data_IF_209332837835
#
_entry.id   IF_209332837835
#
_cell.length_a   1.000
_cell.length_b   1.000
_cell.length_c   1.000
_cell.angle_alpha   90.00
_cell.angle_beta   90.00
_cell.angle_gamma   90.00
#
_symmetry.space_group_name_H-M   'P 1'
#
loop_
_entity.id
_entity.type
_entity.pdbx_description
1 polymer ?
#
# COMPACT_ATOMS: atom_id res chain seq x y z
N UNK A 1 5.49 -8.16 -3.93
CA UNK A 1 4.72 -8.80 -4.90
C UNK A 1 5.89 -8.08 -6.21
N UNK A 2 6.05 -9.00 -7.28
CA UNK A 2 6.47 -8.67 -8.24
C UNK A 2 5.94 -8.94 -9.82
N UNK A 3 6.96 -8.88 -11.16
CA UNK A 3 6.09 -8.59 -12.45
C UNK A 3 5.72 -9.96 -12.53
N UNK A 4 6.06 -11.31 -11.85
CA UNK A 4 5.90 -12.51 -12.13
C UNK A 4 4.41 -13.20 -11.04
N UNK A 5 3.99 -12.52 -10.17
CA UNK A 5 2.85 -12.52 -9.42
C UNK A 5 1.87 -11.68 -9.61
N UNK A 6 1.89 -10.34 -9.92
CA UNK A 6 0.98 -8.91 -9.88
C UNK A 6 -0.48 -10.09 -10.32
N UNK A 7 -0.14 -10.68 -11.29
CA UNK A 7 -1.90 -10.97 -12.36
C UNK A 7 -2.38 -11.73 -11.34
N UNK A 8 -1.93 -12.78 -10.43
CA UNK A 8 -2.59 -13.49 -9.33
C UNK A 8 -3.84 -12.48 -8.86
N UNK A 9 -3.65 -11.30 -8.54
CA UNK A 9 -4.38 -10.33 -8.10
C UNK A 9 -5.21 -10.09 -8.81
N UNK A 10 -5.42 -9.95 -10.36
CA UNK A 10 -6.19 -9.60 -11.15
C UNK A 10 -7.58 -10.07 -10.34
N UNK A 11 -8.89 -8.96 -10.36
CA UNK A 11 -9.87 -9.47 -9.98
C UNK A 11 -10.25 -9.28 -8.37
N UNK A 12 -9.20 -9.80 -7.95
CA UNK A 12 -9.41 -9.67 -6.27
C UNK A 12 -9.74 -8.34 -5.79
N UNK A 13 -10.71 -9.14 -4.73
CA UNK A 13 -11.24 -8.43 -3.85
C UNK A 13 -10.94 -7.96 -2.68
N UNK A 14 -10.80 -9.12 -1.89
CA UNK A 14 -9.57 -9.28 -0.71
C UNK A 14 -9.03 -10.18 -1.02
N UNK A 15 -7.48 -9.32 0.15
CA UNK A 15 -5.87 -10.27 -0.08
C UNK A 15 -6.02 -10.45 1.09
N UNK A 16 -6.20 -12.32 0.96
CA UNK A 16 -5.69 -12.75 2.30
C UNK A 16 -4.13 -13.26 2.63
N UNK A 17 -3.55 -11.89 3.35
CA UNK A 17 -2.18 -12.02 3.91
C UNK A 17 -2.10 -10.10 3.34
N UNK A 18 -0.62 -10.31 3.54
CA UNK A 18 0.01 -8.63 3.44
C UNK A 18 0.80 -8.43 1.64
N UNK A 19 0.57 -7.11 1.56
CA UNK A 19 1.36 -6.73 0.45
C UNK A 19 2.31 -6.09 0.55
N UNK A 20 3.65 -6.06 0.21
CA UNK A 20 5.01 -5.71 -0.22
C UNK A 20 5.16 -4.93 -1.67
N UNK A 21 5.10 -3.87 -1.64
CA UNK A 21 5.79 -3.24 -3.12
C UNK A 21 7.05 -2.28 -2.59
N UNK A 22 8.50 -2.86 -3.46
CA UNK A 22 9.76 -1.89 -2.62
C UNK A 22 10.13 -1.88 -3.93
N UNK A 23 11.75 -1.28 -3.84
CA UNK A 23 12.26 -1.13 -4.93
C UNK A 23 12.51 -2.26 -5.94
N UNK A 24 13.37 -3.22 -5.35
CA UNK A 24 13.31 -4.45 -6.29
C UNK A 24 11.93 -4.81 -6.74
N UNK A 25 10.61 -4.52 -6.91
CA UNK A 25 9.62 -4.71 -7.53
C UNK A 25 9.78 -3.81 -8.57
N UNK A 26 10.16 -2.46 -8.47
CA UNK A 26 9.64 -1.44 -9.34
C UNK A 26 10.78 -1.19 -10.08
N UNK A 27 12.27 -1.41 -9.58
CA UNK A 27 13.63 -1.60 -10.50
C UNK A 27 13.87 -2.92 -10.97
N UNK A 28 12.84 -4.23 -11.20
CA UNK A 28 13.35 -5.23 -10.99
C UNK A 28 14.26 -6.23 -10.84
N UNK A 29 14.57 -7.48 -11.27
CA UNK A 29 15.43 -7.87 -10.80
C UNK A 29 16.20 -9.29 -11.87
N UNK A 30 17.03 -8.35 -12.54
CA UNK A 30 17.79 -9.09 -13.65
C UNK A 30 18.06 -10.56 -13.48
N UNK A 31 18.94 -10.78 -11.83
CA UNK A 31 19.22 -12.19 -11.48
C UNK A 31 18.05 -12.95 -11.63
N UNK A 32 17.25 -12.61 -11.64
CA UNK A 32 16.03 -13.57 -11.07
C UNK A 32 14.97 -13.13 -12.07
N UNK A 33 15.47 -13.10 -13.48
CA UNK A 33 14.54 -12.72 -14.56
C UNK A 33 12.42 -11.79 -14.41
N UNK A 34 12.67 -10.99 -12.99
CA UNK A 34 11.98 -9.72 -13.00
C UNK A 34 12.19 -9.10 -13.55
N UNK A 35 10.83 -8.81 -14.50
CA UNK A 35 10.46 -7.02 -14.56
C UNK A 35 10.29 -6.36 -13.97
N UNK A 36 10.73 -4.75 -14.17
CA UNK A 36 9.84 -3.72 -13.29
C UNK A 36 8.23 -4.21 -13.77
N UNK A 37 8.04 -3.39 -12.07
CA UNK A 37 6.77 -3.34 -12.37
C UNK A 37 6.34 -1.64 -12.44
N UNK A 38 5.55 -1.45 -13.43
CA UNK A 38 4.73 0.05 -13.39
C UNK A 38 3.41 0.54 -12.39
N UNK A 39 3.54 2.04 -13.11
CA UNK A 39 1.98 2.15 -12.09
C UNK A 39 0.92 1.43 -12.80
N UNK A 40 0.65 1.43 -14.18
CA UNK A 40 -0.14 0.47 -14.80
C UNK A 40 -0.60 -1.10 -14.54
N UNK A 41 0.53 -1.59 -14.37
CA UNK A 41 1.00 -3.01 -13.60
C UNK A 41 0.39 -2.78 -12.49
N UNK A 42 0.27 -1.74 -11.15
CA UNK A 42 -0.14 -1.74 -9.80
C UNK A 42 -2.04 -1.75 -10.04
N UNK A 43 -2.05 -1.00 -11.40
CA UNK A 43 -3.72 -0.99 -11.31
C UNK A 43 -4.86 -2.24 -11.14
N UNK A 44 -3.68 -3.38 -11.41
CA UNK A 44 -4.35 -5.05 -10.87
C UNK A 44 -5.31 -4.58 -9.54
N UNK A 45 -4.42 -3.55 -8.86
CA UNK A 45 -5.22 -3.78 -7.45
C UNK A 45 -6.27 -3.05 -7.24
N UNK A 46 -7.00 -2.53 -8.46
CA UNK A 46 -8.04 -0.99 -8.18
C UNK A 46 -9.08 -2.12 -7.75
N UNK A 47 -9.60 -3.48 -8.08
CA UNK A 47 -10.73 -4.02 -7.67
C UNK A 47 -10.62 -4.15 -5.97
N UNK A 48 -9.51 -4.12 -5.41
CA UNK A 48 -8.95 -4.48 -3.96
C UNK A 48 -10.01 -3.46 -3.57
N UNK A 49 -10.88 -3.89 -2.06
CA UNK A 49 -11.15 -3.43 -1.05
C UNK A 49 -10.46 -3.97 0.42
N UNK A 50 -10.05 -4.71 0.76
CA UNK A 50 -9.58 -5.16 1.99
C UNK A 50 -8.02 -6.49 1.84
N UNK A 51 -7.81 -5.77 2.83
CA UNK A 51 -6.11 -6.60 3.12
C UNK A 51 -6.34 -7.07 4.51
N UNK A 52 -6.06 -8.42 4.46
CA UNK A 52 -6.58 -8.78 6.35
C UNK A 52 -4.98 -8.94 6.64
N UNK A 53 -3.60 -8.45 5.96
CA UNK A 53 -2.50 -8.29 7.19
C UNK A 53 -2.54 -6.94 6.87
N UNK A 54 -0.77 -6.53 6.54
CA UNK A 54 -0.22 -5.32 6.16
C UNK A 54 0.19 -4.61 5.08
N UNK A 55 0.00 -3.58 4.52
CA UNK A 55 0.65 -2.63 3.49
C UNK A 55 1.91 -1.51 3.66
N UNK A 56 2.62 -2.41 2.48
CA UNK A 56 4.60 -2.00 2.86
C UNK A 56 4.48 -1.08 1.25
N UNK A 57 4.70 -0.19 1.46
CA UNK A 57 4.74 0.88 -0.15
C UNK A 57 6.18 1.29 0.24
N UNK A 58 7.07 0.85 -0.41
CA UNK A 58 8.92 1.55 0.08
C UNK A 58 9.26 1.90 -1.45
N UNK A 59 10.30 3.34 -1.52
CA UNK A 59 10.60 3.53 -3.34
C UNK A 59 9.86 2.68 -3.93
N UNK A 60 9.33 3.29 -4.35
CA UNK A 60 7.97 3.38 -5.63
C UNK A 60 8.82 3.97 -6.71
N UNK A 61 9.58 4.92 -7.19
CA UNK A 61 9.92 5.22 -8.43
C UNK A 61 9.50 6.53 -8.11
N UNK A 62 10.00 7.58 -9.87
CA UNK A 62 9.24 8.63 -10.10
C UNK A 62 8.37 8.68 -10.39
N UNK A 63 7.71 7.27 -11.71
CA UNK A 63 6.87 7.53 -11.83
C UNK A 63 5.07 6.40 -11.10
N UNK A 64 5.33 7.03 -10.17
CA UNK A 64 4.12 6.64 -9.03
C UNK A 64 4.06 8.10 -7.88
N UNK A 65 3.23 8.43 -8.56
CA UNK A 65 2.81 10.18 -7.43
C UNK A 65 1.92 10.08 -6.96
N UNK A 66 0.86 8.59 -6.33
CA UNK A 66 0.02 8.21 -5.81
C UNK A 66 -0.47 7.17 -5.25
N UNK A 67 -1.16 6.62 -4.56
CA UNK A 67 -1.49 5.46 -4.07
C UNK A 67 -3.30 5.17 -4.72
N UNK A 68 -3.54 5.64 -5.72
CA UNK A 68 -4.64 5.52 -6.61
C UNK A 68 -5.13 3.90 -7.22
N UNK A 69 -3.92 3.45 -7.37
CA UNK A 69 -4.20 1.27 -7.48
C UNK A 69 -4.80 1.14 -6.55
N UNK A 70 -4.70 1.39 -4.98
CA UNK A 70 -5.76 1.08 -4.25
C UNK A 70 -6.50 1.97 -4.12
N UNK A 71 -7.33 2.82 -4.58
CA UNK A 71 -8.77 3.51 -4.72
C UNK A 71 -9.55 3.15 -4.00
N UNK A 72 -9.91 1.54 -4.42
CA UNK A 72 -10.80 0.99 -3.95
C UNK A 72 -10.59 0.32 -2.37
N UNK A 73 -9.44 0.32 -1.83
CA UNK A 73 -9.09 0.04 -0.51
C UNK A 73 -9.87 0.72 0.74
N UNK A 74 -11.19 -0.22 1.47
CA UNK A 74 -11.44 0.33 2.48
C UNK A 74 -11.10 -0.36 3.92
N UNK A 75 -10.71 -1.61 3.96
CA UNK A 75 -10.07 -2.19 5.00
C UNK A 75 -8.56 -2.10 5.25
N UNK A 76 -8.10 -2.16 5.76
CA UNK A 76 -6.63 -2.89 6.05
C UNK A 76 -7.09 -3.44 7.89
N UNK A 77 -6.89 -4.55 7.78
CA UNK A 77 -7.09 -5.82 9.08
C UNK A 77 -6.06 -5.75 9.97
N UNK A 78 -4.47 -5.70 9.47
CA UNK A 78 -3.53 -5.73 10.36
C UNK A 78 -3.39 -7.10 11.22
N UNK A 79 -4.29 -8.15 10.63
CA UNK A 79 -3.53 -9.64 11.66
C UNK A 79 -2.50 -9.83 11.41
N UNK A 80 -2.02 -9.62 10.62
CA UNK A 80 0.22 -9.49 10.43
C UNK A 80 0.79 -7.79 10.63
N UNK A 81 1.76 -7.41 11.37
CA UNK A 81 2.13 -6.16 11.18
C UNK A 81 3.47 -6.65 10.58
N UNK A 82 3.87 -5.29 9.83
CA UNK A 82 5.31 -4.70 9.42
C UNK A 82 6.10 -4.48 10.71
N UNK A 83 6.93 -5.47 10.86
CA UNK A 83 8.35 -4.66 11.71
C UNK A 83 7.54 -4.83 12.98
N UNK A 84 6.74 -6.09 13.37
CA UNK A 84 5.68 -6.46 14.67
C UNK A 84 4.86 -4.71 15.00
N UNK A 85 5.08 -3.93 14.11
CA UNK A 85 4.14 -2.65 14.60
C UNK A 85 2.95 -2.19 13.31
N UNK A 86 3.08 -1.99 12.35
CA UNK A 86 2.74 -1.28 11.25
C UNK A 86 1.97 -1.97 10.19
N UNK A 87 0.81 -1.71 10.17
CA UNK A 87 -0.26 -2.30 9.14
C UNK A 87 -0.40 -1.71 7.83
N UNK A 88 0.27 -0.09 8.17
CA UNK A 88 0.14 0.51 6.57
C UNK A 88 2.01 1.19 6.93
N UNK A 89 2.68 1.02 5.83
CA UNK A 89 4.06 1.69 6.29
C UNK A 89 4.66 2.02 4.77
N UNK A 90 4.70 3.73 4.69
CA UNK A 90 4.90 4.41 3.05
C UNK A 90 6.25 5.10 3.58
N UNK A 91 7.25 4.65 3.18
CA UNK A 91 8.79 5.37 3.55
C UNK A 91 9.26 5.34 1.87
N UNK A 92 9.97 6.42 1.40
CA UNK A 92 10.92 6.83 0.75
C UNK A 92 10.42 6.89 -0.78
N UNK A 93 9.27 6.83 -0.92
CA UNK A 93 8.04 7.51 -2.12
C UNK A 93 8.64 9.26 -2.78
N UNK A 94 8.22 9.28 -4.15
CA UNK A 94 8.29 9.85 -4.49
C UNK A 94 6.20 10.57 -4.69
N UNK A 95 5.44 10.20 -3.79
CA UNK A 95 4.13 10.62 -3.70
C UNK A 95 4.07 11.41 -3.41
N UNK A 96 2.85 12.40 -3.75
CA UNK A 96 2.35 13.82 -3.86
C UNK A 96 1.39 14.06 -2.99
N UNK A 97 0.39 12.79 -3.05
CA UNK A 97 -0.84 12.65 -2.33
C UNK A 97 -1.06 10.86 -2.10
N UNK A 98 -1.62 10.53 -1.07
CA UNK A 98 -1.63 9.05 -0.58
C UNK A 98 -2.56 8.93 -1.63
N UNK A 99 -3.91 9.15 -1.65
CA UNK A 99 -5.01 8.76 -3.04
C UNK A 99 -5.82 7.83 -2.68
N UNK A 100 -5.59 7.02 -1.17
CA UNK A 100 -6.51 6.32 -0.38
C UNK A 100 -7.61 6.51 -0.16
N UNK A 101 -8.54 7.48 -1.38
CA UNK A 101 -10.04 7.70 -0.99
C UNK A 101 -11.41 6.77 0.05
N UNK A 102 -10.81 6.11 -0.34
CA UNK A 102 -11.91 5.02 0.38
C UNK A 102 -11.11 4.35 1.47
N UNK A 103 -10.26 4.60 1.96
CA UNK A 103 -9.70 3.77 2.89
C UNK A 103 -10.60 4.69 4.42
N UNK A 104 -11.20 3.48 5.13
CA UNK A 104 -12.12 3.90 6.14
C UNK A 104 -11.93 3.61 7.68
N UNK A 105 -10.91 1.94 7.81
CA UNK A 105 -10.49 1.52 8.94
C UNK A 105 -9.24 0.85 8.40
N UNK A 106 -7.97 0.87 9.76
CA UNK A 106 -7.02 0.32 10.26
C UNK A 106 -7.98 -0.27 11.53
N UNK A 107 -7.79 -2.02 11.65
CA UNK A 107 -8.19 -2.38 12.53
C UNK A 107 -7.33 -2.99 13.45
N UNK A 108 -6.16 -2.98 13.60
CA UNK A 108 -4.62 -3.25 14.58
C UNK A 108 -3.66 -2.70 13.84
N UNK A 109 -2.21 -2.80 14.77
CA UNK A 109 -1.38 -1.96 14.18
C UNK A 109 -1.34 -0.27 14.08
N UNK A 110 -0.34 0.06 13.79
CA UNK A 110 -0.07 1.91 13.48
C UNK A 110 0.30 2.08 12.01
N UNK A 111 0.28 3.22 11.70
CA UNK A 111 0.55 3.76 10.37
C UNK A 111 1.85 4.80 10.70
N UNK A 112 2.68 4.58 9.66
CA UNK A 112 4.09 4.51 9.67
C UNK A 112 4.20 5.64 8.20
N UNK A 113 4.14 6.94 8.43
CA UNK A 113 4.52 7.63 6.94
C UNK A 113 6.13 8.22 7.16
N UNK A 114 6.77 8.05 6.82
CA UNK A 114 8.13 8.71 6.72
C UNK A 114 9.15 9.04 5.27
N UNK A 115 10.02 9.89 5.16
CA UNK A 115 10.80 10.30 4.13
C UNK A 115 10.03 10.39 2.74
N UNK A 116 8.88 10.87 2.87
CA UNK A 116 8.15 11.57 1.66
C UNK A 116 8.33 12.56 1.30
N UNK A 117 8.98 13.00 0.52
CA UNK A 117 9.89 14.35 0.80
C UNK A 117 8.87 15.32 -0.13
N UNK A 118 7.76 14.63 -1.22
CA UNK A 118 6.68 15.31 -1.76
C UNK A 118 5.52 15.49 -1.57
N UNK A 119 5.05 14.61 -0.43
CA UNK A 119 4.16 14.19 -0.17
C UNK A 119 3.48 15.71 0.59
N UNK A 120 2.08 16.07 0.28
CA UNK A 120 0.87 17.05 0.53
C UNK A 120 0.18 16.13 1.72
N UNK A 121 -0.56 17.00 1.91
CA UNK A 121 -2.60 16.78 2.37
C UNK A 121 -2.10 15.49 3.36
N UNK A 122 -1.36 14.86 3.88
CA UNK A 122 -1.32 14.49 5.16
C UNK A 122 -2.24 14.93 6.38
N UNK A 123 -2.45 16.13 6.76
CA UNK A 123 -2.81 16.67 8.01
C UNK A 123 -4.77 16.76 7.23
N UNK A 124 -4.98 16.45 5.74
CA UNK A 124 -6.34 16.52 5.89
C UNK A 124 -7.11 15.08 5.53
N UNK A 125 -6.03 14.07 5.31
CA UNK A 125 -6.43 12.88 5.68
C UNK A 125 -7.17 12.11 7.45
N UNK A 126 -8.43 11.96 7.11
CA UNK A 126 -9.31 11.61 8.82
C UNK A 126 -8.52 10.52 9.68
N UNK A 127 -7.29 10.72 9.96
CA UNK A 127 -6.84 9.91 11.00
C UNK A 127 -7.12 9.39 12.50
N UNK A 128 -8.28 10.35 12.52
CA UNK A 128 -8.93 10.32 13.88
C UNK A 128 -10.55 9.34 13.56
N UNK A 129 -10.70 9.41 12.38
CA UNK A 129 -11.78 7.74 12.14
C UNK A 129 -11.10 6.78 11.20
N UNK A 130 -9.70 6.45 10.90
CA UNK A 130 -9.46 5.39 10.56
C UNK A 130 -8.95 4.32 11.73
N UNK A 131 -8.85 4.43 12.88
CA UNK A 131 -8.51 3.68 13.55
C UNK A 131 -9.89 3.42 14.10
N UNK A 132 -9.99 2.01 14.39
CA UNK A 132 -11.56 1.49 15.55
C UNK A 132 -11.03 1.91 16.95
N UNK A 133 -11.87 2.50 17.18
CA UNK A 133 -12.33 3.07 18.65
C UNK A 133 -12.30 1.65 19.39
N UNK A 134 -11.18 0.89 19.26
CA UNK A 134 -10.77 -0.29 20.28
C UNK A 134 -10.24 -0.29 21.49
N UNK A 135 -10.97 1.15 22.23
CA UNK A 135 -10.25 1.29 23.33
C UNK A 135 -11.76 1.91 24.50
N UNK A 136 -12.63 0.78 24.33
CA UNK A 136 -13.78 0.53 25.70
C UNK A 136 -13.14 -0.90 25.77
#
# INVERSE_FOLDING_TARGET
>A
VSANNIRSFQNCTTIEGSIRINEVSMKGDRGRNVSSLTFESLLTFSTVTEITGYLVLQSLGVGVRNLSFFKNLRVIHGRSLYDHSYSLFVDQTNLEYLGLRKLKNIKFGSVLIKNNIHLCYLQNFPWSTLFSNNGQ
#
